data_IF_932474033292
#
_entry.id   IF_932474033292
#
_cell.length_a   1.000
_cell.length_b   1.000
_cell.length_c   1.000
_cell.angle_alpha   90.00
_cell.angle_beta   90.00
_cell.angle_gamma   90.00
#
_symmetry.space_group_name_H-M   'P 1'
#
loop_
_entity.id
_entity.type
_entity.pdbx_description
1 polymer ?
#
# COMPACT_ATOMS: atom_id res chain seq x y z
N UNK A 1 75.19 20.16 -24.48
CA UNK A 1 74.60 19.55 -22.85
C UNK A 1 73.76 20.78 -22.57
N UNK A 2 72.16 19.48 -22.78
CA UNK A 2 71.63 18.94 -21.84
C UNK A 2 71.15 19.10 -20.71
N UNK A 3 70.45 19.51 -20.73
CA UNK A 3 69.23 19.33 -19.30
C UNK A 3 67.66 18.43 -19.53
N UNK A 4 67.99 16.95 -19.91
CA UNK A 4 66.70 16.12 -19.64
C UNK A 4 65.89 16.13 -18.50
N UNK A 5 64.32 16.79 -18.94
CA UNK A 5 63.59 15.48 -18.32
C UNK A 5 61.73 15.31 -18.81
N UNK A 6 61.57 14.44 -19.09
CA UNK A 6 60.21 13.98 -20.38
C UNK A 6 59.22 13.65 -19.06
N UNK A 7 57.98 14.27 -19.63
CA UNK A 7 56.91 12.92 -19.86
C UNK A 7 55.89 13.70 -18.42
N UNK A 8 54.47 13.55 -18.60
CA UNK A 8 53.72 13.11 -19.81
C UNK A 8 52.05 13.56 -19.56
N UNK A 9 51.97 13.85 -21.14
CA UNK A 9 50.17 14.19 -21.00
C UNK A 9 49.01 12.76 -21.57
N UNK A 10 48.36 12.68 -21.12
CA UNK A 10 46.98 11.81 -21.33
C UNK A 10 45.66 11.91 -21.84
N UNK A 11 44.66 12.69 -22.62
CA UNK A 11 43.58 12.88 -23.00
C UNK A 11 43.60 11.68 -24.06
N UNK A 12 42.82 10.91 -23.23
CA UNK A 12 42.08 10.07 -24.32
C UNK A 12 40.54 9.72 -24.30
N UNK A 13 39.69 10.43 -25.01
CA UNK A 13 38.58 10.02 -25.04
C UNK A 13 37.97 8.95 -25.49
N UNK A 14 37.03 8.39 -24.75
CA UNK A 14 35.85 7.01 -24.78
C UNK A 14 34.86 7.81 -25.78
N UNK A 15 34.46 7.99 -27.30
CA UNK A 15 33.18 7.81 -28.47
C UNK A 15 33.09 6.36 -28.70
N UNK A 16 32.07 6.26 -28.11
CA UNK A 16 31.54 4.80 -28.40
C UNK A 16 30.86 5.32 -30.04
N UNK A 17 30.91 4.59 -31.09
CA UNK A 17 30.47 4.72 -32.50
C UNK A 17 29.31 4.98 -32.15
N UNK A 18 28.71 6.00 -33.25
CA UNK A 18 27.17 6.23 -33.16
C UNK A 18 25.98 4.77 -33.73
N UNK A 19 26.74 3.78 -34.44
CA UNK A 19 26.14 2.89 -34.78
C UNK A 19 25.90 1.71 -33.50
N UNK A 20 26.57 1.83 -32.19
CA UNK A 20 26.13 0.86 -31.63
C UNK A 20 25.07 1.62 -30.21
N UNK A 21 25.34 2.69 -30.21
CA UNK A 21 24.17 3.65 -29.54
C UNK A 21 22.42 3.83 -30.44
N UNK A 22 22.72 3.56 -31.54
CA UNK A 22 21.06 2.55 -32.54
C UNK A 22 21.08 1.34 -31.88
N UNK A 23 22.00 0.31 -31.80
CA UNK A 23 21.55 -0.67 -31.67
C UNK A 23 21.13 -0.77 -30.56
N UNK A 24 21.46 -0.05 -29.17
CA UNK A 24 20.94 -0.10 -28.08
C UNK A 24 19.29 0.42 -27.55
N UNK A 25 19.64 1.54 -28.65
CA UNK A 25 17.99 2.53 -28.49
C UNK A 25 17.00 1.33 -29.28
N UNK A 26 17.29 0.38 -30.65
CA UNK A 26 16.44 -0.78 -30.81
C UNK A 26 15.77 -1.67 -29.68
N UNK A 27 16.93 -2.04 -28.96
CA UNK A 27 16.66 -2.98 -27.83
C UNK A 27 15.69 -2.78 -26.77
N UNK A 28 15.97 -1.29 -26.66
CA UNK A 28 15.19 -0.43 -25.72
C UNK A 28 13.79 -0.46 -25.58
N UNK A 29 13.49 -0.07 -27.02
CA UNK A 29 12.27 0.31 -28.14
C UNK A 29 11.56 -1.06 -28.16
N UNK A 30 12.53 -2.27 -28.49
CA UNK A 30 11.76 -4.03 -28.28
C UNK A 30 11.44 -4.36 -27.02
N UNK A 31 12.25 -3.73 -25.77
CA UNK A 31 11.65 -4.42 -24.62
C UNK A 31 10.84 -3.49 -24.00
N UNK A 32 10.76 -2.46 -23.99
CA UNK A 32 9.52 -1.63 -23.29
C UNK A 32 8.59 -1.62 -23.88
N UNK A 33 8.22 -1.94 -25.47
CA UNK A 33 7.00 -2.10 -26.07
C UNK A 33 6.14 -3.31 -25.46
N UNK A 34 6.58 -3.59 -24.21
CA UNK A 34 5.37 -4.95 -23.23
C UNK A 34 4.35 -4.17 -22.79
N UNK A 35 3.19 -3.94 -22.55
CA UNK A 35 1.92 -3.31 -21.74
C UNK A 35 2.14 -2.58 -20.44
N UNK A 36 3.74 -2.79 -19.61
CA UNK A 36 3.81 -1.96 -18.41
C UNK A 36 3.48 -0.62 -18.44
N UNK A 37 3.97 0.17 -19.04
CA UNK A 37 4.08 1.95 -19.82
C UNK A 37 2.96 2.13 -20.05
N UNK A 38 2.29 1.67 -20.90
CA UNK A 38 0.43 1.94 -21.59
C UNK A 38 -0.42 1.62 -19.92
N UNK A 39 0.12 0.29 -18.89
CA UNK A 39 -0.64 0.35 -17.85
C UNK A 39 -0.68 1.31 -16.68
N UNK A 40 0.14 1.80 -17.22
CA UNK A 40 0.40 3.42 -15.62
C UNK A 40 0.38 4.12 -16.38
N UNK A 41 -0.45 4.91 -17.85
CA UNK A 41 -0.56 6.60 -17.93
C UNK A 41 0.39 7.45 -18.31
N UNK A 42 1.77 7.16 -17.96
CA UNK A 42 2.72 7.80 -18.22
C UNK A 42 2.78 8.52 -19.72
N UNK A 43 2.91 9.21 -20.00
CA UNK A 43 3.62 10.11 -21.07
C UNK A 43 4.97 9.99 -21.96
N UNK A 44 4.94 9.12 -22.80
CA UNK A 44 5.60 8.40 -23.59
C UNK A 44 6.63 9.51 -23.24
N UNK A 45 6.09 10.51 -24.69
CA UNK A 45 7.21 11.47 -25.19
C UNK A 45 7.65 11.96 -23.89
N UNK A 46 7.41 11.94 -22.56
CA UNK A 46 8.57 12.41 -21.29
C UNK A 46 9.49 11.52 -20.95
N UNK A 47 9.07 10.24 -21.33
CA UNK A 47 10.49 9.69 -20.91
C UNK A 47 11.10 9.36 -22.21
N UNK A 48 10.94 9.02 -23.33
CA UNK A 48 11.45 9.59 -24.80
C UNK A 48 12.39 10.74 -24.83
N UNK A 49 11.91 12.03 -23.88
CA UNK A 49 12.32 12.85 -24.01
C UNK A 49 14.13 12.69 -22.94
N UNK A 50 13.95 12.13 -21.46
CA UNK A 50 14.82 11.99 -21.11
C UNK A 50 15.49 10.93 -21.14
N UNK A 51 15.37 9.68 -22.31
CA UNK A 51 16.53 9.04 -22.52
C UNK A 51 17.22 9.57 -24.05
N UNK A 52 16.40 10.45 -24.20
CA UNK A 52 17.16 11.57 -25.26
C UNK A 52 18.68 12.49 -24.75
N UNK A 53 18.02 12.85 -23.68
CA UNK A 53 18.75 13.84 -22.84
C UNK A 53 20.09 13.01 -21.98
N UNK A 54 19.80 11.82 -21.75
CA UNK A 54 21.30 11.04 -21.31
C UNK A 54 21.63 10.49 -22.41
N UNK A 55 21.38 10.38 -24.07
CA UNK A 55 22.13 10.24 -24.92
C UNK A 55 22.99 11.61 -25.42
N UNK A 56 22.42 12.36 -24.97
CA UNK A 56 23.22 13.52 -24.82
C UNK A 56 24.22 14.49 -24.83
N UNK A 57 24.30 13.96 -23.41
CA UNK A 57 24.87 14.37 -22.40
C UNK A 57 26.36 13.22 -22.03
N UNK A 58 27.53 14.34 -21.98
CA UNK A 58 29.04 13.97 -21.87
C UNK A 58 29.64 13.63 -20.38
N UNK A 59 28.37 13.97 -19.39
CA UNK A 59 28.21 12.82 -17.98
C UNK A 59 26.76 12.88 -17.88
N UNK A 60 26.48 11.28 -16.69
CA UNK A 60 25.45 11.28 -16.32
C UNK A 60 24.85 12.40 -15.17
N UNK A 61 25.54 12.79 -14.73
CA UNK A 61 25.34 13.89 -13.48
C UNK A 61 25.08 15.14 -14.27
N UNK A 62 24.92 15.58 -15.52
CA UNK A 62 24.45 16.72 -16.27
C UNK A 62 22.92 16.67 -16.45
N UNK A 63 22.52 15.21 -16.58
CA UNK A 63 21.61 15.05 -17.54
C UNK A 63 20.31 14.92 -16.03
N UNK A 64 20.94 14.03 -14.88
CA UNK A 64 20.42 14.21 -13.62
C UNK A 64 19.97 15.68 -12.89
N UNK A 65 20.76 16.38 -13.30
CA UNK A 65 20.42 17.79 -12.85
C UNK A 65 19.45 18.79 -13.60
N UNK A 66 19.60 18.46 -14.76
CA UNK A 66 18.71 18.92 -15.84
C UNK A 66 17.25 18.31 -16.12
N UNK A 67 17.03 16.68 -16.01
CA UNK A 67 15.82 16.38 -15.46
C UNK A 67 15.17 16.88 -13.69
N UNK A 68 15.97 16.88 -13.09
CA UNK A 68 16.03 17.26 -11.47
C UNK A 68 15.18 18.42 -11.65
N UNK A 69 15.74 19.67 -12.99
CA UNK A 69 15.28 21.01 -12.87
C UNK A 69 13.54 20.89 -13.67
N UNK A 70 13.44 19.81 -14.53
CA UNK A 70 11.96 19.56 -14.68
C UNK A 70 11.22 18.83 -14.26
N UNK A 71 11.26 18.11 -12.85
CA UNK A 71 10.80 17.88 -12.30
C UNK A 71 10.06 18.41 -10.79
N UNK A 72 9.55 19.70 -10.95
CA UNK A 72 8.47 20.36 -9.65
C UNK A 72 7.94 19.86 -9.38
N UNK A 73 6.86 18.86 -10.19
CA UNK A 73 5.57 18.37 -9.41
C UNK A 73 5.93 16.63 -9.54
N UNK A 74 5.76 16.44 -8.02
CA UNK A 74 5.30 15.16 -7.70
C UNK A 74 6.29 14.37 -7.24
N UNK A 75 6.13 13.82 -6.00
CA UNK A 75 7.71 12.24 -5.16
C UNK A 75 7.25 11.18 -5.90
N UNK A 76 6.43 11.21 -6.74
CA UNK A 76 6.14 9.93 -7.20
C UNK A 76 7.50 9.49 -8.27
N UNK A 77 8.05 11.04 -9.03
CA UNK A 77 8.75 10.22 -9.90
C UNK A 77 10.07 10.50 -9.45
N UNK A 78 10.45 10.88 -8.29
CA UNK A 78 12.28 10.94 -7.76
C UNK A 78 11.99 9.42 -7.48
N UNK A 79 10.93 9.17 -7.27
CA UNK A 79 11.72 7.58 -6.58
C UNK A 79 11.61 6.65 -8.00
N UNK A 80 10.85 6.39 -8.99
CA UNK A 80 11.43 6.21 -9.86
C UNK A 80 12.59 6.52 -10.65
N UNK A 81 12.91 7.62 -10.99
CA UNK A 81 14.19 8.42 -11.59
C UNK A 81 15.09 7.73 -10.75
N UNK A 82 15.17 7.53 -9.38
CA UNK A 82 16.33 7.11 -8.50
C UNK A 82 16.81 5.50 -8.92
N UNK A 83 15.29 4.70 -8.66
CA UNK A 83 15.61 3.25 -9.41
C UNK A 83 15.86 2.88 -10.25
N UNK A 84 15.76 3.88 -11.81
CA UNK A 84 16.18 3.71 -12.85
C UNK A 84 17.58 3.96 -13.22
N UNK A 85 18.19 5.03 -12.45
CA UNK A 85 19.49 5.65 -12.46
C UNK A 85 20.40 4.83 -11.35
N UNK A 86 19.87 3.79 -10.29
CA UNK A 86 20.40 2.55 -10.20
C UNK A 86 20.63 1.70 -10.90
N UNK A 87 19.48 1.00 -11.94
CA UNK A 87 19.72 -0.16 -12.54
C UNK A 87 20.50 0.54 -13.87
N UNK A 88 20.64 2.05 -14.06
CA UNK A 88 21.34 2.41 -15.36
C UNK A 88 23.10 2.50 -15.53
N UNK A 89 23.11 2.79 -13.60
CA UNK A 89 24.67 2.69 -13.64
C UNK A 89 24.94 1.62 -12.90
N UNK A 90 24.79 0.59 -12.71
CA UNK A 90 24.66 -0.83 -12.56
C UNK A 90 24.79 -2.15 -14.10
N UNK A 91 24.53 -1.43 -15.36
CA UNK A 91 24.64 -1.65 -16.43
C UNK A 91 25.84 -0.81 -17.42
N UNK A 92 26.64 -0.01 -16.85
CA UNK A 92 28.00 0.78 -17.64
C UNK A 92 29.16 0.84 -16.91
N UNK A 93 29.08 0.15 -15.57
CA UNK A 93 29.90 -0.09 -14.47
C UNK A 93 30.89 -0.92 -14.49
N UNK A 94 32.53 -0.59 -15.48
CA UNK A 94 33.69 -1.73 -15.17
C UNK A 94 33.92 -2.28 -13.70
N UNK A 95 34.22 -3.78 -13.75
CA UNK A 95 34.13 -4.06 -12.53
C UNK A 95 35.53 -4.12 -11.82
N UNK A 96 36.40 -3.21 -12.15
CA UNK A 96 37.12 -2.25 -11.11
C UNK A 96 36.52 -1.61 -10.15
N UNK A 97 35.33 -0.90 -10.71
CA UNK A 97 35.09 0.25 -10.30
C UNK A 97 33.43 -0.30 -9.16
N UNK A 98 32.65 -1.01 -9.40
CA UNK A 98 32.08 -2.02 -8.66
C UNK A 98 32.44 -2.60 -7.52
N UNK A 99 33.75 -3.34 -7.25
CA UNK A 99 35.15 -3.75 -6.79
C UNK A 99 35.23 -2.61 -5.57
N UNK A 100 35.32 -1.48 -6.09
CA UNK A 100 35.98 -0.60 -5.49
C UNK A 100 34.22 0.38 -4.59
N UNK A 101 33.23 0.07 -5.29
CA UNK A 101 31.93 0.53 -4.59
C UNK A 101 32.01 -0.48 -3.58
N UNK A 102 31.96 -2.23 -4.24
CA UNK A 102 31.59 -2.70 -2.92
C UNK A 102 32.59 -2.90 -1.42
N UNK A 103 34.16 -2.29 -1.65
CA UNK A 103 34.72 -1.90 -0.74
C UNK A 103 34.49 -0.41 0.34
N UNK A 104 33.60 0.41 -0.54
CA UNK A 104 33.34 1.67 0.06
C UNK A 104 32.22 0.59 0.89
N UNK A 105 31.34 0.55 0.18
CA UNK A 105 30.38 -0.48 1.14
C UNK A 105 30.53 -1.54 1.71
N UNK A 106 31.54 -1.72 1.77
CA UNK A 106 32.15 -2.87 3.19
C UNK A 106 32.64 -2.05 4.52
N UNK A 107 33.02 -0.79 4.48
CA UNK A 107 33.24 0.35 5.75
C UNK A 107 31.71 0.44 6.19
N UNK A 108 30.66 0.96 5.00
CA UNK A 108 29.82 1.08 5.37
C UNK A 108 28.55 -0.13 6.29
N UNK A 109 29.00 -0.81 6.18
CA UNK A 109 28.38 -2.41 6.13
C UNK A 109 27.23 -2.47 7.31
N UNK A 110 27.42 -1.88 8.22
CA UNK A 110 26.10 -1.48 9.07
C UNK A 110 25.07 -0.31 8.76
N UNK A 111 25.29 0.84 8.38
CA UNK A 111 24.64 1.46 7.63
C UNK A 111 23.73 1.18 6.37
N UNK A 112 24.62 0.27 5.21
CA UNK A 112 23.86 0.18 4.45
C UNK A 112 22.97 -1.21 4.86
N UNK A 113 23.19 -2.14 5.45
CA UNK A 113 21.56 -3.46 6.07
C UNK A 113 20.85 -2.57 7.10
N UNK A 114 21.28 -1.49 7.58
CA UNK A 114 19.83 -0.75 7.97
C UNK A 114 18.97 -0.38 7.16
N UNK A 115 19.52 0.72 5.94
CA UNK A 115 18.91 0.93 4.91
C UNK A 115 18.03 0.34 4.05
N UNK A 116 18.26 -1.05 3.67
CA UNK A 116 18.14 -2.01 2.76
C UNK A 116 17.33 -2.92 3.66
N UNK A 117 17.54 -3.33 5.43
CA UNK A 117 16.23 -3.85 5.80
C UNK A 117 15.14 -2.63 6.20
N UNK A 118 15.96 -1.71 6.33
CA UNK A 118 14.48 -0.62 6.46
C UNK A 118 13.45 -0.16 4.85
N UNK A 119 14.22 -0.83 3.43
CA UNK A 119 13.79 -0.77 2.33
C UNK A 119 13.22 -2.02 2.17
N UNK A 120 13.53 -3.11 2.71
CA UNK A 120 12.57 -4.51 2.69
C UNK A 120 11.54 -4.08 3.32
N UNK A 121 11.90 -3.71 4.58
CA UNK A 121 10.37 -2.98 5.65
C UNK A 121 9.18 -2.91 4.89
N UNK A 122 9.69 -1.18 3.99
CA UNK A 122 8.94 -0.36 2.81
C UNK A 122 8.60 -1.51 1.76
N UNK A 123 9.29 -2.36 1.63
CA UNK A 123 8.87 -2.44 0.01
C UNK A 123 8.72 -4.07 0.00
N UNK A 124 7.86 -4.70 1.58
CA UNK A 124 8.02 -6.61 1.41
C UNK A 124 7.01 -6.42 2.16
N UNK A 125 6.40 -5.56 3.13
CA UNK A 125 5.47 -5.53 4.46
C UNK A 125 4.25 -5.28 4.18
N UNK A 126 3.36 -4.62 2.88
CA UNK A 126 2.39 -4.72 2.10
C UNK A 126 1.79 -5.82 1.74
N UNK A 127 0.90 -6.24 2.99
CA UNK A 127 0.41 -7.94 2.83
C UNK A 127 -0.52 -8.19 1.60
N UNK A 128 -0.41 -9.32 0.70
CA UNK A 128 -1.07 -9.26 -0.75
C UNK A 128 -2.34 -9.58 -0.37
N UNK A 129 -2.75 -8.86 -1.23
CA UNK A 129 -4.57 -9.00 -1.27
C UNK A 129 -5.37 -10.32 -0.46
N UNK A 130 -4.84 -11.34 -1.17
CA UNK A 130 -4.97 -12.65 -1.42
C UNK A 130 -4.80 -13.29 0.45
N UNK A 131 -3.35 -12.55 0.88
CA UNK A 131 -3.18 -12.36 2.20
C UNK A 131 -3.94 -12.16 3.12
N UNK A 132 -4.65 -10.69 3.00
CA UNK A 132 -5.02 -10.47 3.85
C UNK A 132 -6.87 -10.76 3.80
N UNK A 133 -6.84 -11.33 2.81
CA UNK A 133 -8.02 -12.10 2.74
C UNK A 133 -7.81 -13.38 3.33
N UNK A 134 -7.02 -13.88 3.16
CA UNK A 134 -6.66 -15.69 3.93
C UNK A 134 -6.83 -15.28 5.21
N UNK A 135 -6.02 -14.10 6.35
CA UNK A 135 -5.66 -13.88 7.45
C UNK A 135 -7.48 -13.44 8.25
N UNK A 136 -7.95 -12.30 7.05
CA UNK A 136 -8.99 -12.08 7.77
C UNK A 136 -10.40 -12.70 8.14
N UNK A 137 -10.18 -14.08 6.82
CA UNK A 137 -11.36 -15.05 7.01
C UNK A 137 -10.89 -16.07 8.17
N UNK A 138 -9.70 -16.42 8.19
CA UNK A 138 -9.31 -17.40 8.88
C UNK A 138 -9.36 -16.89 10.01
N UNK A 139 -9.37 -16.10 10.61
CA UNK A 139 -9.72 -15.32 12.02
C UNK A 139 -11.28 -15.34 12.65
N UNK A 140 -12.26 -15.15 11.31
CA UNK A 140 -13.89 -15.25 11.98
C UNK A 140 -14.05 -16.52 11.85
N UNK A 141 -13.30 -17.80 12.06
CA UNK A 141 -13.61 -19.12 12.68
C UNK A 141 -14.29 -18.96 13.72
N UNK A 142 -14.21 -17.93 14.91
CA UNK A 142 -14.73 -18.25 16.42
C UNK A 142 -16.22 -17.59 16.42
N UNK A 143 -16.12 -17.07 15.09
CA UNK A 143 -17.81 -16.68 14.94
C UNK A 143 -18.40 -16.64 13.23
N UNK A 144 -18.61 -18.44 13.03
CA UNK A 144 -18.91 -18.49 12.20
C UNK A 144 -20.39 -17.95 11.67
N UNK A 145 -20.81 -18.02 10.48
CA UNK A 145 -21.86 -17.86 10.19
C UNK A 145 -23.15 -19.21 9.96
N UNK A 146 -24.40 -18.77 10.61
CA UNK A 146 -25.24 -20.15 10.79
C UNK A 146 -26.43 -19.78 10.97
N UNK A 147 -27.63 -20.76 11.16
CA UNK A 147 -28.42 -20.26 11.84
C UNK A 147 -29.21 -21.76 13.31
N UNK A 148 -27.77 -22.27 13.29
CA UNK A 148 -27.77 -23.16 14.53
C UNK A 148 -28.02 -22.56 15.58
N UNK A 149 -28.00 -23.67 16.80
CA UNK A 149 -28.91 -22.73 18.15
C UNK A 149 -27.17 -21.92 18.59
N UNK A 150 -25.89 -22.29 18.37
CA UNK A 150 -24.63 -22.34 18.43
C UNK A 150 -24.11 -21.30 17.73
N UNK A 151 -24.55 -20.78 16.78
CA UNK A 151 -24.52 -19.69 15.64
C UNK A 151 -25.41 -18.43 15.49
N UNK A 152 -26.26 -18.53 15.88
CA UNK A 152 -27.24 -17.38 15.13
C UNK A 152 -27.58 -16.44 16.47
N UNK A 153 -26.48 -16.24 17.18
CA UNK A 153 -25.81 -15.20 18.53
C UNK A 153 -25.20 -15.11 17.61
N UNK A 154 -24.20 -15.39 16.76
CA UNK A 154 -22.60 -14.47 17.03
C UNK A 154 -22.71 -13.23 17.01
N UNK A 155 -23.05 -12.92 15.92
CA UNK A 155 -23.35 -11.50 15.57
C UNK A 155 -24.21 -10.34 16.24
N UNK A 156 -25.48 -10.87 17.69
CA UNK A 156 -25.54 -10.43 18.27
C UNK A 156 -24.62 -10.13 19.46
N UNK A 157 -24.20 -11.29 19.39
CA UNK A 157 -22.81 -10.79 20.68
C UNK A 157 -21.69 -10.10 20.59
N UNK A 158 -21.74 -9.55 19.15
CA UNK A 158 -20.45 -8.45 18.62
C UNK A 158 -21.41 -7.16 19.72
N UNK A 159 -22.76 -6.81 19.41
CA UNK A 159 -23.59 -5.69 19.75
C UNK A 159 -23.27 -6.11 21.78
N UNK A 160 -23.15 -7.07 22.48
CA UNK A 160 -23.35 -7.11 23.93
C UNK A 160 -21.85 -6.90 24.16
N UNK A 161 -21.05 -7.33 23.42
CA UNK A 161 -19.70 -6.76 23.56
C UNK A 161 -19.51 -5.54 23.39
N UNK A 162 -19.93 -4.72 22.33
CA UNK A 162 -19.51 -3.12 22.04
C UNK A 162 -20.17 -2.42 22.64
N UNK A 163 -21.82 -2.81 23.06
CA UNK A 163 -22.35 -1.68 23.80
C UNK A 163 -21.65 -1.88 25.51
N UNK A 164 -21.48 -2.55 26.07
CA UNK A 164 -20.51 -3.18 27.59
C UNK A 164 -19.25 -2.48 27.41
N UNK A 165 -18.20 -2.03 26.20
CA UNK A 165 -16.89 -1.40 26.37
C UNK A 165 -17.01 -0.28 25.65
N UNK A 166 -17.80 0.03 25.03
CA UNK A 166 -18.01 1.65 24.36
C UNK A 166 -19.37 1.72 24.05
N UNK A 167 -20.38 2.05 25.67
CA UNK A 167 -21.27 2.95 25.76
C UNK A 167 -21.48 3.97 25.20
N UNK A 168 -20.54 4.96 24.76
CA UNK A 168 -20.28 6.38 24.63
C UNK A 168 -20.89 6.37 22.81
N UNK A 169 -20.78 5.08 22.04
CA UNK A 169 -21.72 4.66 20.76
C UNK A 169 -23.25 4.17 20.53
N UNK A 170 -23.66 4.12 21.93
CA UNK A 170 -25.05 3.69 22.18
C UNK A 170 -26.00 5.22 21.66
N UNK A 171 -25.38 6.15 20.99
CA UNK A 171 -26.03 7.43 20.81
C UNK A 171 -26.66 7.24 19.49
N UNK A 172 -26.31 6.29 18.56
CA UNK A 172 -26.34 6.36 17.42
C UNK A 172 -27.48 5.06 17.07
N UNK A 173 -28.10 4.46 18.29
CA UNK A 173 -29.15 3.46 18.18
C UNK A 173 -30.25 3.83 18.73
N UNK A 174 -31.32 4.48 18.03
CA UNK A 174 -32.23 5.15 18.31
C UNK A 174 -33.28 3.93 19.09
N UNK A 175 -33.53 4.33 20.05
CA UNK A 175 -34.48 3.19 20.80
C UNK A 175 -33.38 2.53 22.07
N UNK A 176 -32.62 2.60 21.68
CA UNK A 176 -31.29 1.55 22.29
C UNK A 176 -29.83 2.21 23.32
N UNK A 177 -30.36 3.45 23.70
CA UNK A 177 -29.46 4.35 24.10
C UNK A 177 -29.12 4.26 24.93
N UNK A 178 -29.98 2.99 26.19
CA UNK A 178 -29.76 2.99 27.53
C UNK A 178 -29.55 1.59 27.79
N UNK A 179 -29.55 0.42 26.56
CA UNK A 179 -29.80 -0.79 26.68
C UNK A 179 -28.07 -1.00 27.33
N UNK A 180 -28.35 -1.93 27.95
CA UNK A 180 -27.56 -3.17 28.82
C UNK A 180 -27.11 -4.13 28.07
N UNK A 181 -26.24 -5.24 28.14
CA UNK A 181 -25.52 -6.33 27.25
C UNK A 181 -27.10 -6.96 27.30
N UNK A 182 -27.42 -7.36 28.76
CA UNK A 182 -28.69 -8.40 29.32
C UNK A 182 -29.45 -7.66 27.85
N UNK A 183 -29.48 -6.38 28.18
CA UNK A 183 -30.89 -5.88 26.72
C UNK A 183 -30.89 -6.26 25.44
N UNK A 184 -29.33 -6.01 25.35
CA UNK A 184 -29.22 -6.85 23.78
C UNK A 184 -29.14 -8.13 23.55
N UNK A 185 -28.83 -8.67 24.38
CA UNK A 185 -28.87 -10.29 24.18
C UNK A 185 -30.10 -11.12 24.42
N UNK A 186 -31.08 -10.42 25.17
CA UNK A 186 -32.75 -10.52 24.72
C UNK A 186 -33.89 -9.84 23.53
N UNK A 187 -33.05 -9.10 22.28
CA UNK A 187 -33.14 -8.15 21.93
C UNK A 187 -33.55 -8.95 20.61
N UNK A 188 -34.72 -9.16 19.46
CA UNK A 188 -34.71 -9.74 18.43
C UNK A 188 -34.00 -8.61 17.78
N UNK A 189 -34.08 -7.40 17.66
CA UNK A 189 -34.14 -5.72 16.87
C UNK A 189 -32.35 -6.56 16.49
N UNK A 190 -31.28 -6.51 17.95
CA UNK A 190 -29.87 -6.87 17.57
C UNK A 190 -29.71 -8.23 17.19
N UNK A 191 -30.59 -9.32 17.46
CA UNK A 191 -30.21 -10.41 16.49
C UNK A 191 -30.44 -10.46 15.00
N UNK A 192 -30.99 -9.85 14.77
CA UNK A 192 -31.23 -9.40 13.07
C UNK A 192 -30.12 -8.18 12.09
N UNK A 193 -29.78 -7.38 13.82
CA UNK A 193 -28.71 -6.12 13.40
C UNK A 193 -27.40 -6.83 13.59
N UNK A 194 -27.16 -7.72 14.35
CA UNK A 194 -25.94 -8.71 14.67
C UNK A 194 -25.58 -9.39 13.69
N UNK A 195 -26.50 -10.34 12.70
CA UNK A 195 -27.00 -11.54 11.71
C UNK A 195 -26.62 -10.35 10.31
N UNK A 196 -27.19 -9.37 10.06
CA UNK A 196 -26.69 -8.30 9.03
C UNK A 196 -24.97 -7.96 9.24
N UNK A 197 -24.57 -7.63 10.18
CA UNK A 197 -22.79 -6.84 9.91
C UNK A 197 -22.19 -8.05 10.15
N UNK A 198 -22.56 -9.12 10.40
CA UNK A 198 -21.24 -10.74 10.79
C UNK A 198 -21.70 -10.66 9.38
N UNK A 199 -22.53 -10.67 8.87
CA UNK A 199 -22.95 -11.00 7.29
C UNK A 199 -21.29 -10.05 6.64
N UNK A 200 -22.04 -8.86 6.26
CA UNK A 200 -21.05 -7.85 5.98
C UNK A 200 -19.57 -7.74 6.33
N UNK A 201 -19.01 -8.34 7.47
CA UNK A 201 -17.76 -8.02 7.46
C UNK A 201 -16.94 -9.63 6.89
N UNK A 202 -18.08 -10.59 6.78
CA UNK A 202 -17.62 -11.72 5.76
C UNK A 202 -17.79 -11.41 4.37
N UNK A 203 -18.34 -10.80 4.01
CA UNK A 203 -18.59 -10.05 2.86
C UNK A 203 -17.15 -9.39 2.50
N UNK A 204 -17.02 -8.44 3.29
CA UNK A 204 -15.90 -8.00 2.75
C UNK A 204 -14.08 -8.70 3.11
N UNK A 205 -14.29 -9.47 3.98
CA UNK A 205 -13.26 -10.37 3.79
C UNK A 205 -13.22 -11.14 2.92
N UNK A 206 -14.13 -11.67 2.09
CA UNK A 206 -14.07 -12.59 1.27
C UNK A 206 -13.79 -11.78 -0.26
N UNK A 207 -13.98 -10.47 -0.13
CA UNK A 207 -13.94 -10.38 -1.48
C UNK A 207 -12.41 -8.93 -1.58
N UNK A 208 -11.73 -9.08 -0.47
CA UNK A 208 -10.78 -8.26 -0.24
C UNK A 208 -9.98 -7.96 -1.90
N UNK A 209 -9.91 -9.26 -2.14
CA UNK A 209 -8.67 -9.43 -2.82
C UNK A 209 -9.48 -9.39 -4.74
N UNK A 210 -10.43 -8.63 -4.57
CA UNK A 210 -11.44 -8.26 -5.50
C UNK A 210 -11.89 -6.45 -5.16
N UNK A 211 -10.91 -5.67 -5.38
CA UNK A 211 -10.69 -4.62 -4.72
C UNK A 211 -12.10 -3.64 -5.78
N UNK A 212 -12.45 -3.70 -6.80
CA UNK A 212 -13.76 -3.23 -7.42
C UNK A 212 -15.13 -3.71 -6.74
N UNK A 213 -15.17 -4.67 -5.87
CA UNK A 213 -16.42 -5.42 -5.88
C UNK A 213 -16.39 -5.22 -4.16
N UNK A 214 -14.71 -5.22 -3.31
CA UNK A 214 -15.12 -4.63 -2.26
C UNK A 214 -15.23 -2.97 -2.20
N UNK A 215 -14.78 -1.90 -2.46
CA UNK A 215 -14.77 -0.66 -2.69
C UNK A 215 -16.19 -0.43 -3.23
N UNK A 216 -16.89 -0.74 -4.11
CA UNK A 216 -18.55 -1.33 -3.99
C UNK A 216 -19.29 -1.23 -2.72
N UNK A 217 -19.26 -2.31 -2.27
CA UNK A 217 -19.68 -3.01 -0.99
C UNK A 217 -19.06 -2.02 -0.04
N UNK A 218 -17.88 -1.17 0.12
CA UNK A 218 -17.69 0.01 1.14
C UNK A 218 -18.75 1.27 1.00
N UNK A 219 -19.11 1.68 -0.41
CA UNK A 219 -19.54 2.70 -0.91
C UNK A 219 -21.14 2.61 -0.41
N UNK A 220 -21.57 0.85 -0.63
CA UNK A 220 -23.33 0.99 -0.63
C UNK A 220 -23.33 0.64 1.24
N UNK A 221 -22.23 0.47 1.65
CA UNK A 221 -22.44 0.09 3.45
C UNK A 221 -22.83 1.65 3.74
N UNK A 222 -21.74 2.51 2.90
CA UNK A 222 -21.87 4.75 3.94
C UNK A 222 -23.41 4.52 3.06
N UNK A 223 -23.51 4.50 1.95
CA UNK A 223 -25.05 4.97 1.64
C UNK A 223 -26.35 4.67 2.63
N UNK A 224 -25.80 3.40 2.67
CA UNK A 224 -26.85 2.91 4.14
C UNK A 224 -27.02 3.80 5.51
N UNK A 225 -26.02 4.32 5.65
CA UNK A 225 -25.55 5.03 7.09
C UNK A 225 -25.32 6.83 7.12
N UNK A 226 -25.68 7.22 5.77
CA UNK A 226 -25.26 8.87 5.72
C UNK A 226 -26.77 9.54 6.25
N UNK A 227 -27.67 8.95 6.52
CA UNK A 227 -28.73 9.42 7.55
C UNK A 227 -28.48 9.48 8.68
N UNK A 228 -27.35 8.73 9.54
CA UNK A 228 -27.97 8.65 10.97
C UNK A 228 -26.45 9.24 11.77
N UNK A 229 -25.88 10.34 11.27
CA UNK A 229 -24.76 11.14 11.60
C UNK A 229 -23.64 10.74 12.26
N UNK A 230 -23.52 9.70 11.53
CA UNK A 230 -21.76 8.87 12.06
C UNK A 230 -20.82 10.04 12.57
N UNK A 231 -20.21 10.02 13.41
CA UNK A 231 -18.39 10.40 12.97
C UNK A 231 -17.51 9.61 12.32
N UNK A 232 -16.99 10.39 11.26
CA UNK A 232 -16.84 9.98 10.33
C UNK A 232 -15.29 9.17 11.26
N UNK A 233 -14.71 9.53 11.75
CA UNK A 233 -13.35 8.89 12.42
C UNK A 233 -13.73 7.24 12.78
N UNK A 234 -15.27 7.03 12.95
CA UNK A 234 -15.72 5.93 13.17
C UNK A 234 -15.27 4.38 12.43
N UNK A 235 -15.51 5.03 11.34
CA UNK A 235 -15.04 3.96 10.03
C UNK A 235 -14.33 3.46 10.20
N UNK A 236 -12.90 3.81 10.68
CA UNK A 236 -11.42 3.36 10.72
C UNK A 236 -11.67 2.81 12.23
N UNK A 237 -12.28 3.59 13.58
CA UNK A 237 -12.09 2.64 14.78
C UNK A 237 -13.07 1.51 14.96
N UNK A 238 -14.16 1.06 13.92
CA UNK A 238 -14.28 0.53 14.09
C UNK A 238 -13.63 -1.11 14.14
N UNK A 239 -12.90 -1.32 13.08
CA UNK A 239 -11.63 -2.67 13.41
C UNK A 239 -10.80 -2.80 14.29
N UNK A 240 -10.45 -2.03 15.22
CA UNK A 240 -10.15 -1.79 16.75
C UNK A 240 -10.77 -2.53 17.60
N UNK A 241 -12.23 -1.95 17.31
CA UNK A 241 -13.14 -2.83 18.37
C UNK A 241 -13.27 -4.12 17.51
N UNK A 242 -13.47 -4.37 16.36
CA UNK A 242 -13.86 -5.68 15.72
C UNK A 242 -13.02 -6.52 16.06
N UNK A 243 -10.98 -6.10 16.21
CA UNK A 243 -10.15 -6.95 16.68
C UNK A 243 -10.38 -7.80 18.03
N UNK A 244 -10.49 -7.05 19.02
CA UNK A 244 -11.07 -7.09 20.44
C UNK A 244 -12.18 -8.01 20.90
N UNK A 245 -13.28 -7.53 19.98
CA UNK A 245 -14.45 -8.49 19.87
C UNK A 245 -14.11 -9.99 19.38
N UNK A 246 -13.05 -10.22 18.65
CA UNK A 246 -12.86 -11.35 18.39
C UNK A 246 -11.89 -12.03 19.20
N UNK A 247 -10.96 -11.46 19.89
CA UNK A 247 -10.01 -11.99 20.93
C UNK A 247 -10.97 -12.05 21.86
N UNK A 248 -11.86 -11.66 21.88
CA UNK A 248 -13.33 -11.94 23.03
C UNK A 248 -13.84 -13.29 23.56
N UNK A 249 -13.54 -13.63 22.14
CA UNK A 249 -13.83 -14.83 21.47
C UNK A 249 -13.83 -16.31 21.86
N UNK A 250 -12.18 -16.24 22.21
CA UNK A 250 -11.01 -17.40 22.74
C UNK A 250 -10.26 -17.24 21.40
N UNK A 251 -9.78 -17.15 20.72
CA UNK A 251 -8.79 -16.62 19.45
C UNK A 251 -7.96 -15.47 19.67
N UNK A 252 -6.78 -15.55 20.46
CA UNK A 252 -5.90 -14.58 20.60
C UNK A 252 -4.87 -14.27 18.86
N UNK A 253 -5.61 -12.95 18.29
CA UNK A 253 -5.35 -12.52 16.96
C UNK A 253 -3.62 -13.12 16.95
N UNK A 254 -3.58 -13.45 15.89
CA UNK A 254 -1.40 -13.54 15.58
C UNK A 254 -1.26 -12.50 14.92
N UNK A 255 -0.18 -11.84 14.81
CA UNK A 255 0.18 -10.70 14.04
C UNK A 255 -0.27 -10.50 12.85
N UNK A 256 -0.43 -11.40 11.89
CA UNK A 256 -0.29 -11.75 10.56
C UNK A 256 -1.83 -11.43 10.51
N UNK A 257 -2.65 -11.58 11.41
CA UNK A 257 -4.45 -11.13 11.56
C UNK A 257 -4.48 -9.97 11.55
N UNK A 258 -3.71 -9.32 12.97
CA UNK A 258 -4.01 -8.24 12.98
C UNK A 258 -3.49 -7.25 11.45
N UNK A 259 -2.36 -7.68 11.44
CA UNK A 259 -2.20 -6.54 10.00
C UNK A 259 -3.25 -6.74 8.82
N UNK A 260 -3.42 -7.89 9.20
CA UNK A 260 -4.18 -8.56 7.78
C UNK A 260 -5.99 -7.44 8.21
N UNK A 261 -6.13 -7.31 9.23
CA UNK A 261 -7.17 -6.51 9.76
C UNK A 261 -7.42 -5.08 9.56
N UNK A 262 -5.88 -4.51 9.89
CA UNK A 262 -5.65 -3.16 9.83
C UNK A 262 -5.52 -2.88 8.50
N UNK A 263 -4.79 -3.48 7.37
CA UNK A 263 -4.96 -3.31 6.05
C UNK A 263 -6.45 -3.57 5.30
N UNK A 264 -7.46 -4.16 5.92
CA UNK A 264 -8.71 -4.22 5.54
C UNK A 264 -9.44 -2.42 6.00
N UNK A 265 -8.94 -2.27 7.24
CA UNK A 265 -9.53 -1.16 7.81
C UNK A 265 -9.04 -0.09 7.18
N UNK A 266 -7.64 0.04 6.60
CA UNK A 266 -7.56 1.06 6.39
C UNK A 266 -8.00 1.79 5.05
N UNK A 267 -8.14 0.25 3.65
CA UNK A 267 -8.97 0.57 3.09
C UNK A 267 -10.23 0.92 2.73
N UNK A 268 -10.86 -0.17 3.74
CA UNK A 268 -12.69 0.47 4.35
C UNK A 268 -12.12 1.74 4.26
N UNK A 269 -11.90 2.39 5.23
CA UNK A 269 -11.85 4.05 5.56
C UNK A 269 -11.53 4.75 4.39
N UNK A 270 -10.64 4.43 3.67
CA UNK A 270 -10.15 4.90 2.17
C UNK A 270 -10.93 5.46 1.25
N UNK A 271 -12.04 4.33 1.68
CA UNK A 271 -13.09 4.48 0.31
C UNK A 271 -14.71 5.19 1.09
N UNK A 272 -14.67 4.61 2.12
CA UNK A 272 -15.38 5.15 2.94
C UNK A 272 -15.86 6.55 2.98
N UNK A 273 -14.31 7.39 3.43
CA UNK A 273 -13.97 9.04 3.31
C UNK A 273 -14.73 9.67 2.21
N UNK A 274 -13.96 8.61 1.22
CA UNK A 274 -14.26 9.21 -0.88
C UNK A 274 -15.72 9.66 -0.75
N UNK A 275 -16.60 8.16 -0.27
CA UNK A 275 -17.88 8.42 -0.19
C UNK A 275 -18.81 9.47 0.44
N UNK A 276 -18.18 9.89 1.78
CA UNK A 276 -18.95 10.47 2.43
C UNK A 276 -19.03 11.73 2.19
N UNK A 277 -17.34 12.47 1.44
CA UNK A 277 -16.94 13.89 0.59
C UNK A 277 -18.47 13.72 -0.73
N UNK A 278 -18.63 12.44 -0.99
CA UNK A 278 -19.61 12.21 -2.22
C UNK A 278 -20.72 13.42 -1.88
N UNK A 279 -20.99 13.00 -0.58
CA UNK A 279 -22.47 13.15 -0.56
C UNK A 279 -22.45 14.70 0.64
N UNK A 280 -21.24 15.17 0.43
CA UNK A 280 -21.23 16.38 1.12
C UNK A 280 -21.09 16.43 2.86
N UNK A 281 -20.85 15.10 2.93
CA UNK A 281 -20.71 15.08 4.93
C UNK A 281 -19.29 15.31 5.53
N UNK A 282 -19.36 15.54 6.44
CA UNK A 282 -18.34 15.38 7.16
C UNK A 282 -17.05 14.34 6.96
N UNK A 283 -15.98 14.46 6.78
CA UNK A 283 -15.17 13.17 6.05
C UNK A 283 -13.79 13.77 6.75
N UNK A 284 -12.38 12.66 7.12
CA UNK A 284 -11.34 12.85 7.32
C UNK A 284 -9.84 12.55 6.77
#
# INVERSE_FOLDING_TARGET
MHTDFESLQFTEKLCLPIDEAAACLQIVEERFCSEEVLALGGNVDAVGGFLLLIARSDTATAAAAEFTRSCDESPAFFSLALIMAVKIVSFSMNKALLIGLCLVVAGARNYLCSILNALKDLFFSAMSPADVKKHTKDSLHVVPLGKTDDKKYNGRSFYEYFFSHHPEHRKYFKGAESFTADDVAKSDRFEKLGNGLLLSVNVLANTYDNEDVFRAFVRETIDRHVSRGLDPALWKAFWGIWEKFLESKGHALTADEKAAWEALGTRFNDEAQQQLAHHGLPHV
#
